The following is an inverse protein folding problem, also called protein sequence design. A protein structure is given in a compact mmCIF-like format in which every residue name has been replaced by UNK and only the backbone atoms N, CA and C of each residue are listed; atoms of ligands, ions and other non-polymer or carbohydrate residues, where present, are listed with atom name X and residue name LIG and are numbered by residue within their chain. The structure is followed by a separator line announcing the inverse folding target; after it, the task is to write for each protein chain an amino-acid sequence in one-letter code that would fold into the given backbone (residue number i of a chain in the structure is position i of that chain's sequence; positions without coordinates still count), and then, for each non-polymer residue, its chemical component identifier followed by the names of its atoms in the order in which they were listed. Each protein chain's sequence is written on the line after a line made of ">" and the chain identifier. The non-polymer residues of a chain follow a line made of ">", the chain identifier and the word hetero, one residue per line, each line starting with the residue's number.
data_IF_043832241662
#
_entry.id   IF_043832241662
#
_cell.length_a   1.000
_cell.length_b   1.000
_cell.length_c   1.000
_cell.angle_alpha   90.00
_cell.angle_beta   90.00
_cell.angle_gamma   90.00
#
_symmetry.space_group_name_H-M   'P 1'
#
loop_
_entity.id
_entity.type
_entity.pdbx_description
1 polymer ?
#
# COMPACT_ATOMS: atom_id res chain seq x y z
N UNK A 1 66.45 73.58 57.69
CA UNK A 1 65.05 74.96 57.46
C UNK A 1 64.13 74.99 58.46
N UNK A 2 64.39 75.95 59.52
CA UNK A 2 63.77 76.06 60.14
C UNK A 2 62.12 76.39 59.65
N UNK A 3 61.36 75.85 59.93
CA UNK A 3 59.98 75.81 59.86
C UNK A 3 59.27 77.48 60.43
N UNK A 4 58.25 78.37 59.98
CA UNK A 4 57.70 79.61 60.77
C UNK A 4 57.62 79.04 61.89
N UNK A 5 57.58 79.87 62.44
CA UNK A 5 57.28 79.85 64.22
C UNK A 5 55.95 79.52 64.32
N UNK A 6 55.30 80.12 63.32
CA UNK A 6 53.08 80.03 63.72
C UNK A 6 53.11 78.77 63.33
N UNK A 7 53.73 78.15 62.88
CA UNK A 7 53.48 76.28 62.55
C UNK A 7 54.22 75.74 63.55
N UNK A 8 55.75 75.64 63.65
CA UNK A 8 55.83 75.03 64.88
C UNK A 8 55.44 75.22 66.08
N UNK A 9 54.29 76.32 66.53
CA UNK A 9 53.35 76.68 67.95
C UNK A 9 52.36 75.86 67.01
N UNK A 10 51.41 75.50 66.15
CA UNK A 10 50.38 74.59 66.13
C UNK A 10 50.67 73.31 66.46
N UNK A 11 51.80 73.23 65.43
CA UNK A 11 52.33 71.63 65.82
C UNK A 11 52.80 71.26 67.10
N UNK A 12 53.55 72.10 67.78
CA UNK A 12 53.47 71.52 69.51
C UNK A 12 52.34 71.87 70.42
N UNK A 13 51.35 72.46 69.95
CA UNK A 13 50.35 72.73 70.62
C UNK A 13 49.16 71.47 70.22
N UNK A 14 49.42 71.45 68.80
CA UNK A 14 48.78 69.96 68.13
C UNK A 14 49.47 68.99 69.02
N UNK A 15 50.23 68.54 69.08
CA UNK A 15 50.85 67.47 70.22
C UNK A 15 50.36 67.51 71.57
N UNK A 16 50.56 68.70 72.23
CA UNK A 16 50.25 68.91 73.43
C UNK A 16 48.79 68.73 73.77
N UNK A 17 47.83 68.83 72.18
CA UNK A 17 46.28 68.22 72.87
C UNK A 17 46.47 67.03 72.83
N UNK A 18 47.02 66.49 71.79
CA UNK A 18 46.88 64.72 71.51
C UNK A 18 47.25 64.29 73.03
N UNK A 19 48.37 64.88 73.98
CA UNK A 19 48.36 63.99 75.03
C UNK A 19 47.74 64.85 76.12
N UNK A 20 46.56 65.40 76.05
CA UNK A 20 45.37 65.86 77.38
C UNK A 20 45.84 67.08 77.71
N UNK A 21 47.03 67.37 77.51
CA UNK A 21 48.22 68.81 78.09
C UNK A 21 47.25 69.95 77.56
N UNK A 22 46.93 71.34 78.39
CA UNK A 22 46.67 72.43 78.36
C UNK A 22 46.74 73.44 77.08
N UNK A 23 45.88 73.82 75.98
CA UNK A 23 46.42 74.45 74.79
C UNK A 23 45.76 75.47 74.37
N UNK A 24 45.93 76.46 73.96
CA UNK A 24 45.87 77.70 72.96
C UNK A 24 44.03 77.46 72.95
N UNK A 25 43.13 78.49 72.70
CA UNK A 25 41.94 78.88 72.36
C UNK A 25 42.41 78.93 70.74
N UNK A 26 43.66 79.91 70.12
CA UNK A 26 43.50 80.18 68.87
C UNK A 26 43.80 78.40 68.24
N UNK A 27 44.16 77.46 68.74
CA UNK A 27 44.44 76.06 68.46
C UNK A 27 43.45 75.29 68.43
N UNK A 28 42.65 75.53 69.30
CA UNK A 28 41.08 75.00 69.60
C UNK A 28 40.54 74.90 68.52
N UNK A 29 39.93 76.84 68.45
CA UNK A 29 39.46 77.22 67.34
C UNK A 29 39.83 77.15 65.85
N UNK A 30 40.86 76.69 65.27
CA UNK A 30 41.35 76.49 64.42
C UNK A 30 40.95 74.92 64.16
N UNK A 31 41.22 74.25 64.95
CA UNK A 31 40.81 73.25 64.79
C UNK A 31 39.12 72.51 64.67
N UNK A 32 38.50 73.29 65.47
CA UNK A 32 37.37 73.39 65.24
C UNK A 32 36.84 73.60 63.49
N UNK A 33 37.21 75.07 63.35
CA UNK A 33 37.13 75.04 62.03
C UNK A 33 37.49 73.84 60.99
N UNK A 34 38.83 73.41 61.22
CA UNK A 34 39.20 72.34 60.12
C UNK A 34 38.36 71.33 60.47
N UNK A 35 37.77 71.03 61.59
CA UNK A 35 37.16 69.71 61.28
C UNK A 35 35.19 69.90 60.77
N UNK A 36 34.80 71.68 61.52
CA UNK A 36 33.80 71.76 60.37
C UNK A 36 34.11 71.88 58.93
N UNK A 37 34.77 72.22 58.56
CA UNK A 37 35.16 71.99 56.98
C UNK A 37 35.36 70.65 56.25
N UNK A 38 36.10 69.96 56.80
CA UNK A 38 36.25 68.58 56.61
C UNK A 38 34.53 67.27 56.70
N UNK A 39 34.12 68.63 57.56
CA UNK A 39 32.69 67.61 57.59
C UNK A 39 31.98 68.00 56.24
N UNK A 40 32.20 68.91 56.47
CA UNK A 40 31.06 70.08 55.17
C UNK A 40 31.66 69.16 54.00
N UNK A 41 33.09 69.05 53.60
CA UNK A 41 33.51 68.00 52.06
C UNK A 41 32.99 66.97 52.27
N UNK A 42 33.07 66.24 53.22
CA UNK A 42 32.58 64.97 53.51
C UNK A 42 30.87 64.92 53.36
N UNK A 43 30.29 65.48 53.73
CA UNK A 43 28.13 66.02 53.29
C UNK A 43 28.26 66.03 51.83
N UNK A 44 28.92 67.09 51.48
CA UNK A 44 29.07 67.46 49.89
C UNK A 44 29.38 66.03 49.24
N UNK A 45 30.78 65.38 49.56
CA UNK A 45 31.12 64.09 48.90
C UNK A 45 30.12 62.61 48.72
N UNK A 46 29.48 62.60 50.35
CA UNK A 46 28.82 61.77 50.42
C UNK A 46 27.42 61.86 49.39
N UNK A 47 26.70 63.26 49.85
CA UNK A 47 25.24 63.81 48.58
C UNK A 47 25.79 63.11 47.10
N UNK A 48 26.69 63.52 46.87
CA UNK A 48 26.96 63.65 45.09
C UNK A 48 27.33 61.71 45.18
N UNK A 49 28.00 61.40 45.91
CA UNK A 49 28.45 59.63 45.89
C UNK A 49 26.37 59.40 45.61
N UNK A 50 25.48 59.36 47.09
CA UNK A 50 24.30 59.25 46.94
C UNK A 50 23.86 59.45 45.54
N UNK A 51 23.95 60.48 45.04
CA UNK A 51 23.53 60.92 43.43
C UNK A 51 23.50 60.07 42.33
N UNK A 52 25.13 60.01 42.78
CA UNK A 52 25.68 58.95 41.89
C UNK A 52 24.90 57.32 41.80
N UNK A 53 24.73 56.82 42.90
CA UNK A 53 24.45 56.05 43.03
C UNK A 53 22.59 55.82 42.31
N UNK A 54 22.12 56.42 42.96
CA UNK A 54 20.62 56.38 42.48
C UNK A 54 20.08 56.45 40.80
N UNK A 55 21.00 57.69 40.38
CA UNK A 55 21.20 57.78 38.84
C UNK A 55 21.50 56.00 37.96
N UNK A 56 22.95 55.88 38.93
CA UNK A 56 23.52 54.29 38.02
C UNK A 56 22.06 53.10 38.59
N UNK A 57 21.47 52.68 39.62
CA UNK A 57 20.21 52.16 39.90
C UNK A 57 19.54 52.18 38.80
N UNK A 58 18.61 53.79 38.54
CA UNK A 58 17.67 53.69 37.07
C UNK A 58 18.43 53.59 35.84
N UNK A 59 19.45 53.65 36.04
CA UNK A 59 19.90 52.84 34.41
C UNK A 59 20.37 51.37 34.49
N UNK A 60 20.21 50.76 35.67
CA UNK A 60 19.88 49.60 35.37
C UNK A 60 18.76 49.08 36.04
N UNK A 61 17.98 49.79 36.21
CA UNK A 61 16.69 49.58 36.23
C UNK A 61 15.70 49.43 34.67
N UNK A 62 15.90 50.46 34.11
CA UNK A 62 15.86 50.48 32.61
C UNK A 62 16.52 49.63 31.64
N UNK A 63 17.39 49.65 31.81
CA UNK A 63 18.53 47.87 30.97
C UNK A 63 17.56 46.65 31.50
N UNK A 64 17.59 46.57 32.57
CA UNK A 64 16.71 45.03 32.93
C UNK A 64 15.16 44.87 32.29
N UNK A 65 14.48 46.11 32.40
CA UNK A 65 13.26 46.40 31.37
C UNK A 65 13.53 46.35 30.01
N UNK A 66 13.91 46.64 29.91
CA UNK A 66 14.35 46.37 27.84
C UNK A 66 14.90 45.19 27.97
N UNK A 67 15.63 44.54 28.04
CA UNK A 67 16.36 43.29 28.28
C UNK A 67 15.33 42.24 28.90
N UNK A 68 14.45 42.77 29.40
CA UNK A 68 13.34 41.73 29.52
C UNK A 68 12.48 41.84 28.46
N UNK A 69 12.33 42.75 27.84
CA UNK A 69 10.72 43.06 26.18
C UNK A 69 11.98 42.53 25.45
N UNK A 70 12.90 42.50 25.26
CA UNK A 70 13.98 41.57 24.48
C UNK A 70 13.77 40.35 24.19
N UNK A 71 14.17 39.91 25.26
CA UNK A 71 14.06 38.48 25.92
C UNK A 71 12.65 38.08 25.77
N UNK A 72 11.34 38.60 26.04
CA UNK A 72 9.87 38.27 25.24
C UNK A 72 10.04 38.09 23.73
N UNK A 73 10.55 39.23 23.22
CA UNK A 73 10.28 39.36 21.70
C UNK A 73 10.78 38.31 21.04
N UNK A 74 11.95 37.95 21.34
CA UNK A 74 12.82 36.95 21.17
C UNK A 74 12.12 35.32 20.95
N UNK A 75 12.02 35.59 21.86
CA UNK A 75 10.92 34.04 22.52
C UNK A 75 9.83 33.92 21.53
N UNK A 76 8.85 35.09 21.01
CA UNK A 76 7.91 34.89 20.21
C UNK A 76 8.41 34.86 19.08
N UNK A 77 9.19 35.49 18.46
CA UNK A 77 9.98 35.34 16.98
C UNK A 77 10.47 33.68 17.23
N UNK A 78 10.99 33.11 17.92
CA UNK A 78 11.37 31.37 18.28
C UNK A 78 10.19 30.53 17.92
N UNK A 79 9.08 30.89 18.93
CA UNK A 79 7.71 30.21 18.54
C UNK A 79 7.48 29.88 17.41
N UNK A 80 7.06 31.47 16.67
CA UNK A 80 6.79 31.67 15.30
C UNK A 80 7.39 30.90 14.17
N UNK A 81 8.82 31.36 14.25
CA UNK A 81 9.67 30.29 13.32
C UNK A 81 9.19 28.69 13.84
N UNK A 82 9.47 28.44 15.24
CA UNK A 82 9.19 26.84 15.44
C UNK A 82 7.74 26.31 14.56
N UNK A 83 6.65 27.13 14.78
CA UNK A 83 5.43 27.15 14.33
C UNK A 83 5.16 26.74 12.53
N UNK A 84 6.07 27.74 11.88
CA UNK A 84 6.23 27.99 10.49
C UNK A 84 7.04 26.59 9.63
N UNK A 85 8.31 26.22 10.87
CA UNK A 85 8.92 25.04 10.55
C UNK A 85 7.99 23.36 10.31
N UNK A 86 6.97 23.59 11.23
CA UNK A 86 6.32 22.51 11.11
C UNK A 86 5.41 22.56 10.34
N UNK A 87 4.56 23.54 10.15
CA UNK A 87 3.57 24.12 8.62
C UNK A 87 4.58 23.74 7.37
N UNK A 88 5.97 23.94 7.37
CA UNK A 88 6.66 23.40 6.34
C UNK A 88 6.65 22.24 6.02
N UNK A 89 6.64 21.43 7.29
CA UNK A 89 6.75 20.00 7.02
C UNK A 89 6.12 19.25 6.94
N UNK A 90 4.57 19.60 7.51
CA UNK A 90 2.95 19.26 7.08
C UNK A 90 2.89 19.64 5.81
N UNK A 91 2.86 20.60 4.83
CA UNK A 91 3.01 20.79 3.69
C UNK A 91 3.78 20.07 2.12
N UNK A 92 4.98 19.91 3.27
CA UNK A 92 6.26 18.68 2.64
C UNK A 92 5.30 17.68 2.10
N UNK A 93 5.15 16.97 3.73
CA UNK A 93 4.58 15.40 3.67
C UNK A 93 3.61 15.63 2.86
N UNK A 94 2.14 16.04 2.45
CA UNK A 94 1.55 17.09 1.65
C UNK A 94 1.85 16.37 0.27
N UNK A 95 2.78 17.40 -0.16
CA UNK A 95 3.21 17.57 -1.77
C UNK A 95 3.76 15.97 -2.00
N UNK A 96 4.46 15.09 -1.22
CA UNK A 96 4.98 13.94 -1.23
C UNK A 96 3.56 13.22 -1.62
N UNK A 97 2.64 12.83 -0.69
CA UNK A 97 1.87 12.44 -0.62
C UNK A 97 0.77 12.84 -2.21
N UNK A 98 0.76 13.86 -3.05
CA UNK A 98 0.04 14.28 -4.59
C UNK A 98 1.31 13.81 -5.22
N UNK A 99 2.74 13.83 -5.52
CA UNK A 99 3.52 13.44 -6.08
C UNK A 99 3.65 12.05 -6.32
N UNK A 100 3.42 10.94 -5.14
CA UNK A 100 3.08 9.12 -5.55
C UNK A 100 2.14 9.16 -6.03
N UNK A 101 0.58 10.08 -5.53
CA UNK A 101 -0.82 9.34 -6.35
C UNK A 101 -0.73 10.51 -7.81
N UNK A 102 0.11 11.62 -8.24
CA UNK A 102 -0.02 11.61 -9.48
C UNK A 102 0.89 10.72 -10.40
N UNK A 103 2.26 10.22 -10.24
CA UNK A 103 2.78 8.88 -10.45
C UNK A 103 1.93 7.72 -10.43
N UNK A 104 1.33 7.31 -9.60
CA UNK A 104 0.07 6.55 -9.97
C UNK A 104 -0.88 6.63 -10.86
N UNK A 105 -0.75 8.31 -11.23
CA UNK A 105 -1.80 8.19 -12.51
C UNK A 105 -1.33 8.26 -13.59
N UNK A 106 -0.01 8.27 -13.80
CA UNK A 106 0.75 8.32 -15.21
C UNK A 106 0.88 7.06 -15.37
N UNK A 107 1.30 6.37 -14.15
CA UNK A 107 1.17 4.54 -14.88
C UNK A 107 0.03 3.86 -14.97
N UNK A 108 -1.07 4.48 -14.21
CA UNK A 108 -2.38 3.77 -14.92
C UNK A 108 -2.73 4.26 -16.11
N UNK A 109 -2.42 5.69 -16.56
CA UNK A 109 -2.68 5.75 -18.06
C UNK A 109 -1.53 5.00 -19.13
N UNK A 110 -0.45 4.70 -18.60
CA UNK A 110 0.22 4.33 -19.54
C UNK A 110 -0.07 2.41 -19.51
N UNK A 111 -0.02 1.98 -18.74
CA UNK A 111 -1.04 0.56 -18.56
C UNK A 111 -2.13 0.78 -19.73
N UNK A 112 -2.98 1.83 -19.58
CA UNK A 112 -3.98 1.68 -20.52
C UNK A 112 -4.26 2.05 -21.81
N UNK A 113 -3.03 2.54 -22.25
CA UNK A 113 -2.45 2.78 -23.65
C UNK A 113 -1.78 1.57 -23.73
N UNK A 114 -0.83 0.67 -23.25
CA UNK A 114 -0.52 -0.85 -23.35
C UNK A 114 -1.64 -1.52 -24.18
N UNK A 115 -2.60 -1.43 -23.07
CA UNK A 115 -3.54 -2.23 -23.00
C UNK A 115 -4.46 -2.15 -24.72
N UNK A 116 -4.81 -0.89 -25.06
CA UNK A 116 -4.82 -0.74 -26.11
C UNK A 116 -4.39 -1.18 -27.23
N UNK A 117 -3.19 -0.68 -27.20
CA UNK A 117 -2.72 -1.26 -28.38
C UNK A 117 -2.72 -2.76 -28.18
N UNK A 118 -2.46 -3.47 -27.13
CA UNK A 118 -2.53 -4.85 -27.46
C UNK A 118 -4.15 -5.42 -28.06
N UNK A 119 -5.09 -4.85 -27.48
CA UNK A 119 -6.61 -5.10 -27.76
C UNK A 119 -6.38 -4.75 -29.41
N UNK A 120 -5.84 -3.74 -30.28
CA UNK A 120 -6.04 -3.44 -31.43
C UNK A 120 -5.03 -4.35 -32.42
N UNK A 121 -3.79 -4.91 -31.79
CA UNK A 121 -3.29 -5.57 -32.60
C UNK A 121 -3.76 -7.17 -32.54
N UNK A 122 -4.55 -8.09 -31.17
CA UNK A 122 -5.33 -8.59 -31.59
C UNK A 122 -6.81 -9.01 -32.45
N UNK A 123 -7.08 -7.83 -32.51
CA UNK A 123 -8.42 -7.40 -33.77
C UNK A 123 -8.09 -7.66 -34.68
N UNK A 124 -6.29 -6.87 -35.19
CA UNK A 124 -5.69 -7.33 -36.37
C UNK A 124 -5.92 -8.71 -36.78
N UNK A 125 -5.13 -9.28 -35.91
CA UNK A 125 -4.75 -10.75 -36.05
C UNK A 125 -5.82 -11.56 -36.11
N UNK A 126 -7.10 -11.01 -35.51
CA UNK A 126 -8.19 -11.88 -35.65
C UNK A 126 -9.24 -11.61 -36.59
N UNK A 127 -8.73 -10.33 -37.68
CA UNK A 127 -8.91 -9.80 -39.05
C UNK A 127 -8.46 -10.85 -40.07
N UNK A 128 -7.38 -10.97 -40.23
CA UNK A 128 -6.43 -11.68 -40.86
C UNK A 128 -6.42 -12.95 -40.78
N UNK A 129 -6.67 -13.39 -39.55
CA UNK A 129 -7.32 -15.13 -39.62
C UNK A 129 -9.00 -15.19 -40.58
N UNK A 130 -9.75 -14.17 -40.12
CA UNK A 130 -10.89 -14.39 -40.72
C UNK A 130 -10.84 -14.58 -41.92
N UNK A 131 -10.38 -13.26 -42.57
CA UNK A 131 -9.72 -13.36 -44.08
C UNK A 131 -8.56 -14.94 -44.47
N UNK A 132 -7.87 -15.22 -44.07
CA UNK A 132 -7.84 -16.36 -44.30
C UNK A 132 -8.62 -18.09 -44.25
N UNK A 133 -9.63 -17.59 -43.46
CA UNK A 133 -10.52 -18.92 -43.53
C UNK A 133 -11.36 -18.38 -44.32
N UNK A 134 -11.68 -17.15 -45.04
CA UNK A 134 -12.46 -17.02 -45.97
C UNK A 134 -12.47 -17.32 -47.32
N UNK A 135 -11.27 -17.11 -47.49
CA UNK A 135 -9.88 -17.84 -48.57
C UNK A 135 -10.18 -19.09 -48.90
N UNK A 136 -9.66 -19.51 -47.90
CA UNK A 136 -10.23 -21.57 -47.82
C UNK A 136 -11.17 -21.54 -48.24
N UNK A 137 -12.32 -21.05 -47.34
CA UNK A 137 -13.84 -21.73 -47.51
C UNK A 137 -13.95 -21.48 -48.83
N UNK A 138 -13.96 -20.26 -50.09
CA UNK A 138 -14.32 -20.03 -51.11
C UNK A 138 -13.24 -21.43 -51.93
N UNK A 139 -12.34 -21.69 -51.42
CA UNK A 139 -11.28 -22.76 -52.46
C UNK A 139 -11.98 -23.94 -51.80
N UNK A 140 -12.66 -24.92 -51.22
CA UNK A 140 -13.02 -26.13 -50.11
C UNK A 140 -14.76 -25.99 -51.32
N UNK A 141 -15.14 -24.65 -51.31
CA UNK A 141 -16.31 -24.09 -51.61
C UNK A 141 -16.28 -24.76 -53.90
N UNK A 142 -15.03 -24.14 -54.13
CA UNK A 142 -14.86 -24.53 -55.43
C UNK A 142 -15.16 -25.66 -55.94
N UNK A 143 -13.92 -26.76 -54.30
CA UNK A 143 -13.45 -28.21 -55.27
C UNK A 143 -14.78 -28.83 -54.90
N UNK A 144 -15.70 -28.60 -54.00
CA UNK A 144 -16.83 -28.91 -53.42
C UNK A 144 -18.05 -28.92 -55.07
N UNK A 145 -18.50 -27.75 -55.36
CA UNK A 145 -19.37 -27.97 -56.38
C UNK A 145 -18.37 -28.41 -57.81
N UNK A 146 -17.05 -28.44 -57.94
CA UNK A 146 -16.47 -29.43 -59.17
C UNK A 146 -16.96 -30.85 -58.66
N UNK A 147 -16.41 -31.31 -57.74
CA UNK A 147 -16.88 -32.92 -57.27
C UNK A 147 -18.38 -32.96 -57.91
N UNK A 148 -19.30 -32.47 -56.92
CA UNK A 148 -20.81 -32.38 -57.37
C UNK A 148 -21.30 -32.28 -58.81
N UNK A 149 -20.48 -31.77 -60.06
CA UNK A 149 -20.28 -31.53 -61.29
C UNK A 149 -20.15 -33.26 -61.63
N UNK A 150 -19.07 -33.54 -61.25
CA UNK A 150 -18.26 -34.82 -61.55
C UNK A 150 -19.25 -36.26 -61.54
N UNK A 151 -20.03 -36.02 -59.85
CA UNK A 151 -20.70 -37.04 -59.39
C UNK A 151 -22.17 -37.42 -60.30
N UNK A 152 -23.01 -35.63 -60.55
CA UNK A 152 -23.99 -35.93 -61.68
C UNK A 152 -23.95 -36.11 -63.09
N UNK A 153 -22.55 -35.94 -63.72
CA UNK A 153 -22.69 -36.79 -64.46
C UNK A 153 -22.65 -38.33 -64.83
N UNK A 154 -22.01 -38.82 -63.50
CA UNK A 154 -21.77 -40.42 -63.31
C UNK A 154 -23.02 -41.04 -62.44
N UNK A 155 -24.04 -41.10 -63.72
CA UNK A 155 -25.02 -41.95 -62.47
C UNK A 155 -24.82 -43.17 -63.03
N UNK A 156 -24.54 -44.33 -62.20
CA UNK A 156 -24.86 -45.49 -62.33
C UNK A 156 -25.40 -46.62 -61.00
N UNK A 157 -26.65 -47.41 -61.40
CA UNK A 157 -27.53 -48.02 -60.73
C UNK A 157 -27.52 -48.72 -59.84
N UNK A 158 -28.25 -49.46 -58.61
CA UNK A 158 -28.00 -50.03 -57.14
C UNK A 158 -29.12 -51.29 -57.50
N UNK A 159 -27.86 -52.81 -57.32
CA UNK A 159 -28.27 -53.61 -57.34
C UNK A 159 -27.76 -54.62 -56.51
N UNK A 160 -27.67 -54.79 -54.84
CA UNK A 160 -27.16 -55.49 -54.07
C UNK A 160 -27.62 -55.25 -52.65
N UNK A 161 -28.87 -55.77 -52.42
CA UNK A 161 -30.20 -55.25 -50.93
C UNK A 161 -30.14 -56.20 -49.88
N UNK A 162 -29.79 -57.22 -49.94
CA UNK A 162 -29.60 -58.40 -48.57
C UNK A 162 -28.63 -58.87 -47.52
N UNK A 163 -27.74 -58.53 -47.79
CA UNK A 163 -26.30 -58.69 -47.05
C UNK A 163 -25.87 -57.32 -46.92
N UNK A 164 -25.92 -56.38 -47.21
CA UNK A 164 -26.21 -54.71 -47.07
C UNK A 164 -26.93 -54.42 -45.72
N UNK A 165 -27.73 -54.64 -45.08
CA UNK A 165 -29.06 -54.15 -44.39
C UNK A 165 -28.44 -53.69 -42.88
N UNK A 166 -28.22 -55.26 -42.54
CA UNK A 166 -27.25 -55.22 -41.02
C UNK A 166 -26.00 -54.94 -41.00
N UNK A 167 -25.14 -54.73 -42.25
CA UNK A 167 -23.91 -54.22 -42.25
C UNK A 167 -23.89 -52.70 -42.14
N UNK A 168 -24.96 -51.86 -43.40
CA UNK A 168 -25.52 -50.70 -43.37
C UNK A 168 -25.87 -50.19 -41.49
N UNK A 169 -26.81 -50.93 -40.85
CA UNK A 169 -27.41 -50.76 -39.79
C UNK A 169 -26.14 -50.72 -38.72
N UNK A 170 -25.35 -51.53 -38.40
CA UNK A 170 -24.29 -51.21 -37.81
C UNK A 170 -23.08 -49.98 -38.27
N UNK A 171 -23.01 -49.98 -39.54
CA UNK A 171 -21.91 -48.82 -39.77
C UNK A 171 -22.59 -47.68 -39.11
N UNK A 172 -24.34 -47.37 -39.63
CA UNK A 172 -24.94 -46.26 -39.29
C UNK A 172 -24.63 -45.69 -37.99
N UNK A 173 -24.86 -46.76 -36.75
CA UNK A 173 -24.34 -46.55 -35.59
C UNK A 173 -23.07 -46.06 -35.21
N UNK A 174 -22.00 -46.78 -35.67
CA UNK A 174 -20.59 -46.74 -35.55
C UNK A 174 -20.23 -45.69 -35.52
N UNK A 175 -21.04 -45.20 -36.72
CA UNK A 175 -20.65 -43.77 -37.57
C UNK A 175 -21.45 -42.50 -36.81
N UNK A 176 -22.45 -43.01 -35.72
CA UNK A 176 -22.94 -41.70 -34.53
C UNK A 176 -21.75 -42.11 -33.18
N UNK A 177 -21.16 -42.92 -32.91
CA UNK A 177 -20.76 -43.17 -31.68
C UNK A 177 -19.26 -42.55 -31.88
N UNK A 178 -18.74 -42.95 -33.06
CA UNK A 178 -16.82 -42.71 -33.13
C UNK A 178 -16.56 -41.47 -34.61
N UNK A 179 -16.26 -40.55 -34.90
CA UNK A 179 -16.15 -39.21 -35.43
C UNK A 179 -14.93 -40.41 -36.36
N UNK A 180 -14.64 -39.32 -37.27
CA UNK A 180 -13.75 -39.56 -38.14
C UNK A 180 -12.33 -39.55 -37.99
N UNK A 181 -12.12 -38.82 -37.11
CA UNK A 181 -10.86 -37.76 -36.24
C UNK A 181 -10.73 -39.06 -35.96
N UNK A 182 -11.52 -40.09 -34.82
CA UNK A 182 -11.11 -40.60 -33.47
C UNK A 182 -10.47 -42.38 -34.59
N UNK A 183 -10.57 -42.17 -36.30
CA UNK A 183 -10.49 -43.92 -36.47
C UNK A 183 -8.65 -43.64 -36.64
N UNK A 184 -8.18 -42.84 -36.06
CA UNK A 184 -7.07 -43.17 -36.08
C UNK A 184 -6.44 -43.45 -34.88
N UNK A 185 -7.69 -43.07 -34.16
CA UNK A 185 -7.33 -43.88 -32.36
C UNK A 185 -6.80 -45.25 -32.58
N UNK A 186 -7.84 -46.15 -33.62
CA UNK A 186 -7.69 -47.45 -33.39
C UNK A 186 -6.80 -47.97 -33.67
N UNK A 187 -6.11 -47.35 -35.07
CA UNK A 187 -4.29 -47.76 -36.01
C UNK A 187 -3.57 -46.94 -34.95
N UNK A 188 -3.41 -46.19 -34.06
CA UNK A 188 -2.51 -46.23 -33.05
C UNK A 188 -2.56 -47.07 -31.92
N UNK A 189 -3.39 -47.22 -31.57
CA UNK A 189 -3.84 -48.49 -30.73
C UNK A 189 -3.19 -49.99 -30.76
N UNK A 190 -3.76 -50.22 -32.52
CA UNK A 190 -2.87 -51.37 -32.89
C UNK A 190 -1.26 -51.54 -33.14
N UNK A 191 -0.66 -49.98 -33.65
CA UNK A 191 0.67 -49.93 -33.42
C UNK A 191 1.03 -50.31 -32.00
N UNK A 192 0.80 -49.17 -31.06
CA UNK A 192 1.34 -49.84 -29.81
C UNK A 192 0.95 -50.95 -29.23
N UNK A 193 0.36 -51.86 -29.46
CA UNK A 193 0.50 -53.26 -28.99
C UNK A 193 0.92 -54.42 -30.13
N UNK A 194 1.78 -53.89 -31.40
CA UNK A 194 2.33 -54.73 -32.34
C UNK A 194 2.77 -55.63 -31.78
N UNK A 195 3.28 -56.04 -30.68
CA UNK A 195 3.63 -57.26 -29.81
C UNK A 195 2.73 -58.67 -30.22
N UNK A 196 1.48 -58.36 -29.88
CA UNK A 196 0.78 -59.40 -30.38
C UNK A 196 0.45 -59.84 -31.59
N UNK A 197 0.36 -60.76 -32.38
CA UNK A 197 0.57 -61.22 -33.24
C UNK A 197 -0.79 -60.80 -34.24
N UNK A 198 -2.09 -60.74 -33.11
CA UNK A 198 -3.48 -61.01 -33.75
C UNK A 198 -3.42 -59.07 -34.13
N UNK A 199 -2.97 -58.40 -33.64
CA UNK A 199 -2.61 -56.88 -33.40
C UNK A 199 -1.80 -56.57 -34.63
N UNK A 200 -0.77 -56.99 -35.01
CA UNK A 200 -0.17 -56.80 -36.24
C UNK A 200 -0.58 -57.08 -37.50
N UNK A 201 -1.38 -58.55 -37.41
CA UNK A 201 -1.98 -59.01 -38.71
C UNK A 201 -3.05 -58.02 -38.98
N UNK A 202 -3.69 -57.26 -38.10
CA UNK A 202 -4.93 -56.47 -38.52
C UNK A 202 -4.29 -54.73 -38.88
N UNK A 203 -3.30 -54.85 -38.23
CA UNK A 203 -2.23 -53.76 -38.77
C UNK A 203 -1.76 -53.90 -40.49
N UNK A 204 -1.26 -54.61 -40.97
CA UNK A 204 -0.90 -54.61 -41.93
C UNK A 204 -2.29 -54.84 -42.95
N UNK A 205 -3.29 -55.34 -42.62
CA UNK A 205 -4.69 -55.17 -42.88
C UNK A 205 -5.38 -53.60 -43.43
N UNK A 206 -5.09 -52.91 -42.08
CA UNK A 206 -5.66 -51.49 -41.50
C UNK A 206 -6.25 -51.22 -42.96
N UNK A 207 -6.06 -50.89 -44.13
CA UNK A 207 -6.99 -50.30 -45.37
C UNK A 207 -7.62 -51.16 -45.83
N UNK A 208 -7.56 -52.47 -45.43
CA UNK A 208 -8.82 -53.14 -46.51
C UNK A 208 -9.45 -53.86 -45.31
N UNK A 209 -9.42 -53.16 -43.58
CA UNK A 209 -10.46 -53.68 -42.95
C UNK A 209 -11.65 -52.97 -43.82
N UNK A 210 -12.84 -53.11 -43.00
CA UNK A 210 -14.54 -52.43 -43.13
C UNK A 210 -14.36 -51.31 -42.42
N UNK A 211 -14.94 -50.21 -42.32
CA UNK A 211 -15.01 -49.21 -41.77
C UNK A 211 -15.54 -49.34 -40.55
N UNK A 212 -16.54 -49.79 -40.15
CA UNK A 212 -17.27 -50.60 -38.92
C UNK A 212 -16.42 -50.94 -38.06
N UNK A 213 -15.03 -52.09 -38.78
CA UNK A 213 -13.80 -52.88 -37.67
C UNK A 213 -13.31 -51.70 -37.50
N UNK A 214 -12.69 -50.84 -38.22
CA UNK A 214 -12.00 -49.56 -38.25
C UNK A 214 -12.49 -49.30 -37.16
N UNK A 215 -13.43 -48.83 -36.78
CA UNK A 215 -14.17 -47.42 -35.59
C UNK A 215 -14.76 -48.89 -34.32
N UNK A 216 -14.68 -50.32 -34.37
CA UNK A 216 -14.60 -50.67 -33.45
C UNK A 216 -13.22 -50.86 -32.52
N UNK A 217 -12.31 -50.78 -33.68
CA UNK A 217 -10.73 -51.10 -32.74
C UNK A 217 -10.62 -49.31 -32.38
N UNK A 218 -11.17 -48.47 -32.76
CA UNK A 218 -11.15 -46.95 -32.06
C UNK A 218 -12.01 -46.75 -30.91
N UNK A 219 -13.07 -47.60 -31.15
CA UNK A 219 -13.57 -47.88 -29.64
C UNK A 219 -12.94 -48.80 -28.48
N UNK A 220 -12.13 -49.44 -28.86
CA UNK A 220 -11.43 -50.40 -27.93
C UNK A 220 -10.09 -49.77 -27.48
N UNK A 221 -9.85 -48.64 -28.17
CA UNK A 221 -8.92 -47.93 -27.75
C UNK A 221 -8.83 -46.83 -27.02
N UNK A 222 -10.01 -46.26 -26.90
CA UNK A 222 -10.74 -45.11 -26.21
C UNK A 222 -11.34 -45.80 -24.76
N UNK A 223 -11.73 -46.82 -24.86
CA UNK A 223 -12.12 -47.63 -23.74
C UNK A 223 -10.42 -48.19 -22.97
N UNK A 224 -9.52 -48.63 -23.36
CA UNK A 224 -8.07 -48.16 -22.96
C UNK A 224 -7.47 -47.02 -22.18
N UNK A 225 -7.56 -45.85 -23.00
CA UNK A 225 -7.25 -44.62 -22.69
C UNK A 225 -8.20 -44.42 -21.55
N UNK A 226 -9.48 -44.61 -21.66
CA UNK A 226 -10.27 -44.19 -20.21
C UNK A 226 -10.38 -44.92 -19.07
N UNK A 227 -9.84 -46.28 -19.45
CA UNK A 227 -9.53 -47.37 -18.06
C UNK A 227 -8.19 -46.57 -17.25
N UNK A 228 -7.25 -46.10 -18.29
CA UNK A 228 -6.02 -45.25 -17.53
C UNK A 228 -6.62 -44.02 -16.69
N UNK A 229 -7.41 -43.61 -17.51
CA UNK A 229 -7.79 -41.70 -16.71
C UNK A 229 -8.30 -42.15 -15.36
N UNK A 230 -9.09 -43.12 -15.45
CA UNK A 230 -9.74 -43.85 -14.17
C UNK A 230 -8.89 -43.88 -13.45
N UNK A 231 -8.14 -44.75 -13.90
CA UNK A 231 -7.13 -44.73 -12.59
C UNK A 231 -6.78 -44.05 -12.23
N UNK A 232 -5.20 -42.92 -12.65
CA UNK A 232 -5.06 -41.65 -12.79
C UNK A 232 -6.28 -41.00 -11.58
N UNK A 233 -7.65 -40.65 -12.05
CA UNK A 233 -8.23 -40.30 -11.42
C UNK A 233 -8.15 -40.50 -10.02
N UNK A 234 -8.57 -41.69 -9.76
CA UNK A 234 -8.68 -42.67 -8.55
C UNK A 234 -7.69 -42.30 -7.63
N UNK A 235 -6.00 -42.14 -8.19
CA UNK A 235 -5.21 -41.70 -7.16
C UNK A 235 -4.96 -40.31 -6.81
N UNK A 236 -5.71 -39.35 -8.21
CA UNK A 236 -5.67 -38.02 -7.89
C UNK A 236 -6.58 -37.95 -6.30
N UNK A 237 -7.84 -38.70 -6.19
CA UNK A 237 -8.83 -38.43 -5.73
C UNK A 237 -8.39 -38.53 -4.35
N UNK A 238 -7.64 -40.05 -4.01
CA UNK A 238 -7.14 -40.09 -2.79
C UNK A 238 -6.46 -38.98 -2.04
N UNK A 239 -5.22 -39.14 -3.15
CA UNK A 239 -4.42 -37.69 -2.66
C UNK A 239 -5.02 -36.47 -2.48
N UNK A 240 -6.18 -36.31 -3.17
CA UNK A 240 -6.79 -34.80 -2.12
C UNK A 240 -7.45 -34.82 -1.19
N UNK A 241 -8.03 -36.17 -0.79
CA UNK A 241 -8.83 -36.40 0.29
C UNK A 241 -7.70 -36.48 1.59
N UNK A 242 -6.25 -37.19 1.54
CA UNK A 242 -5.38 -37.30 2.27
C UNK A 242 -5.06 -35.80 2.30
N UNK A 243 -4.81 -34.95 1.42
CA UNK A 243 -4.49 -33.28 1.81
C UNK A 243 -5.42 -32.13 3.00
N UNK A 244 -6.73 -32.65 2.20
CA UNK A 244 -7.76 -32.24 2.82
C UNK A 244 -7.86 -32.98 4.63
N UNK A 245 -7.37 -34.05 4.87
CA UNK A 245 -7.74 -34.60 5.92
C UNK A 245 -6.07 -34.07 6.95
N UNK A 246 -4.92 -33.72 6.16
CA UNK A 246 -3.66 -32.95 6.85
C UNK A 246 -4.41 -31.48 7.21
N UNK A 247 -4.98 -30.69 6.16
CA UNK A 247 -5.27 -29.53 6.14
C UNK A 247 -6.10 -29.12 7.46
N UNK A 248 -7.25 -30.28 7.69
CA UNK A 248 -8.34 -30.54 8.46
C UNK A 248 -7.85 -30.51 10.25
N UNK A 249 -7.01 -31.34 10.33
CA UNK A 249 -5.76 -31.62 11.72
C UNK A 249 -4.84 -30.20 11.97
N UNK A 250 -4.15 -29.68 10.56
CA UNK A 250 -3.76 -27.86 10.92
C UNK A 250 -4.72 -26.85 11.57
N UNK A 251 -5.81 -26.85 10.75
CA UNK A 251 -6.60 -26.25 11.15
C UNK A 251 -7.24 -26.28 12.15
N UNK A 252 -7.52 -27.71 12.56
CA UNK A 252 -7.72 -27.55 14.62
C UNK A 252 -6.96 -27.17 15.42
N UNK A 253 -5.49 -27.21 14.77
CA UNK A 253 -4.41 -27.03 15.68
C UNK A 253 -4.10 -25.75 15.93
N UNK A 254 -4.40 -24.88 14.82
CA UNK A 254 -4.58 -23.34 14.60
C UNK A 254 -5.71 -22.80 15.35
N UNK A 255 -6.99 -23.36 15.32
CA UNK A 255 -8.23 -22.59 16.15
C UNK A 255 -7.99 -23.26 17.74
N UNK A 256 -7.18 -24.05 18.22
CA UNK A 256 -6.82 -24.37 19.44
C UNK A 256 -5.76 -23.36 19.66
N UNK A 257 -4.92 -23.15 19.31
CA UNK A 257 -4.00 -21.85 19.46
C UNK A 257 -4.23 -20.20 19.33
N UNK A 258 -5.22 -20.49 18.52
CA UNK A 258 -6.15 -19.29 18.50
C UNK A 258 -7.10 -18.85 19.49
N UNK A 259 -8.28 -19.78 19.87
CA UNK A 259 -8.87 -19.37 21.11
C UNK A 259 -8.08 -19.50 22.24
N UNK A 260 -6.63 -20.04 22.63
CA UNK A 260 -6.02 -19.73 23.67
C UNK A 260 -5.58 -18.49 23.75
N UNK A 261 -5.05 -17.72 22.58
CA UNK A 261 -4.69 -16.21 22.43
C UNK A 261 -5.71 -15.14 22.45
N UNK A 262 -6.94 -15.45 22.29
CA UNK A 262 -8.22 -14.93 22.50
C UNK A 262 -8.20 -14.61 23.99
N UNK A 263 -8.23 -16.17 24.55
CA UNK A 263 -8.62 -15.98 26.23
C UNK A 263 -7.35 -15.03 26.94
N UNK A 264 -6.04 -15.31 26.20
CA UNK A 264 -4.50 -14.48 26.91
C UNK A 264 -5.27 -12.97 26.54
N UNK A 265 -5.06 -12.67 25.51
CA UNK A 265 -5.41 -10.75 25.14
C UNK A 265 -7.18 -10.59 25.78
N UNK A 266 -7.96 -11.52 26.28
CA UNK A 266 -9.15 -10.81 27.42
C UNK A 266 -8.50 -10.60 28.52
N UNK A 267 -7.55 -11.46 29.31
CA UNK A 267 -7.12 -11.33 30.70
C UNK A 267 -6.10 -10.24 30.41
N UNK A 268 -5.55 -9.98 29.59
CA UNK A 268 -4.14 -8.91 29.16
C UNK A 268 -5.12 -7.50 29.07
N UNK A 269 -6.57 -7.31 28.30
CA UNK A 269 -7.55 -6.33 27.98
C UNK A 269 -7.96 -5.82 29.64
N UNK A 270 -8.19 -7.01 30.74
CA UNK A 270 -9.01 -7.08 31.82
C UNK A 270 -8.45 -6.67 33.13
N UNK A 271 -6.89 -6.80 32.71
CA UNK A 271 -5.54 -6.18 33.63
C UNK A 271 -5.21 -5.17 33.56
N UNK A 272 -5.51 -4.33 32.36
CA UNK A 272 -4.93 -3.05 31.95
C UNK A 272 -6.05 -1.96 31.70
N UNK A 273 -7.29 -2.55 32.60
CA UNK A 273 -8.54 -1.77 32.40
C UNK A 273 -9.00 -0.69 33.90
N UNK A 274 -7.89 -1.00 34.71
CA UNK A 274 -8.24 -0.13 35.99
C UNK A 274 -7.48 1.75 35.81
N UNK A 275 -8.32 2.27 34.90
CA UNK A 275 -8.25 3.66 35.14
C UNK A 275 -8.61 4.75 34.35
N UNK A 276 -9.93 4.87 34.37
CA UNK A 276 -11.04 5.82 33.63
C UNK A 276 -12.41 5.98 34.09
N UNK A 277 -12.33 7.40 35.10
CA UNK A 277 -13.72 7.85 35.73
C UNK A 277 -14.07 8.56 34.96
N UNK A 278 -15.79 8.50 34.90
CA UNK A 278 -16.95 9.82 33.94
C UNK A 278 -16.92 10.14 32.78
N UNK A 279 -17.41 9.27 31.39
CA UNK A 279 -18.95 10.43 32.15
C UNK A 279 -20.25 10.24 31.52
N UNK A 280 -21.11 9.54 32.39
CA UNK A 280 -22.67 9.64 32.52
C UNK A 280 -23.18 9.29 30.56
N UNK A 281 -24.05 8.45 31.08
CA UNK A 281 -25.51 8.24 29.68
C UNK A 281 -26.40 8.99 29.84
N UNK A 282 -26.91 9.56 28.68
CA UNK A 282 -27.61 10.53 28.68
C UNK A 282 -28.71 9.32 27.65
N UNK A 283 -29.84 8.79 28.19
CA UNK A 283 -31.47 7.94 27.24
C UNK A 283 -32.17 9.20 26.66
N UNK A 284 -32.05 9.14 25.43
CA UNK A 284 -33.42 10.04 24.79
C UNK A 284 -34.26 9.37 23.32
N UNK A 285 -35.51 8.29 23.97
CA UNK A 285 -36.15 8.52 22.79
C UNK A 285 -36.04 9.24 21.43
N UNK A 286 -36.67 8.41 20.42
CA UNK A 286 -37.65 8.06 19.61
C UNK A 286 -38.62 9.05 19.30
N UNK A 287 -38.28 9.89 17.84
CA UNK A 287 -39.92 10.33 17.39
C UNK A 287 -39.52 10.14 16.14
N UNK A 288 -40.48 9.37 15.49
CA UNK A 288 -40.78 9.11 13.31
C UNK A 288 -41.28 10.74 12.98
N UNK A 289 -40.88 11.29 12.25
CA UNK A 289 -41.50 12.06 11.04
C UNK A 289 -41.12 11.96 9.83
N UNK A 290 -41.50 11.43 8.94
CA UNK A 290 -41.25 11.72 7.55
C UNK A 290 -42.25 12.82 6.86
N UNK A 291 -41.04 13.51 6.04
CA UNK A 291 -41.99 14.46 4.55
C UNK A 291 -40.60 14.78 4.12
N UNK A 292 -41.35 14.99 2.53
CA UNK A 292 -40.35 14.45 0.96
C UNK A 292 -39.82 15.87 0.72
N UNK A 293 -38.89 15.96 -0.49
CA UNK A 293 -37.67 16.46 -1.16
C UNK A 293 -38.04 17.97 -1.55
N UNK A 294 -37.09 18.05 -1.86
CA UNK A 294 -37.17 19.56 -2.93
C UNK A 294 -35.75 20.29 -2.51
N UNK A 295 -34.90 20.19 -3.26
CA UNK A 295 -33.85 20.84 -4.11
C UNK A 295 -33.46 22.66 -3.76
N UNK A 296 -32.34 22.29 -2.97
CA UNK A 296 -31.26 23.94 -3.64
C UNK A 296 -29.94 23.28 -2.79
N UNK A 297 -29.30 23.05 -3.64
CA UNK A 297 -27.37 23.06 -2.93
C UNK A 297 -27.21 25.04 -2.96
N UNK A 298 -26.14 25.08 -2.15
CA UNK A 298 -24.94 24.75 -2.82
C UNK A 298 -23.66 24.30 -2.05
N UNK A 299 -22.80 23.63 -3.20
CA UNK A 299 -21.54 23.33 -2.85
C UNK A 299 -20.41 24.29 -2.49
N UNK A 300 -20.44 24.10 -0.58
CA UNK A 300 -19.43 23.92 -0.62
C UNK A 300 -18.78 22.44 0.40
N UNK A 301 -17.52 22.02 -0.97
CA UNK A 301 -16.91 20.97 -0.34
C UNK A 301 -16.12 20.83 0.92
N UNK A 302 -16.56 21.37 1.79
CA UNK A 302 -15.68 20.54 2.81
C UNK A 302 -15.03 19.19 2.75
N UNK A 303 -14.09 18.83 2.26
CA UNK A 303 -13.68 17.40 1.90
C UNK A 303 -12.66 17.07 3.18
N UNK A 304 -14.08 16.16 3.56
CA UNK A 304 -13.68 15.58 5.17
C UNK A 304 -12.23 14.70 4.49
N UNK A 305 -11.15 15.17 5.85
CA UNK A 305 -9.66 14.34 5.40
C UNK A 305 -9.76 13.28 6.28
N UNK A 306 -10.42 12.53 7.18
CA UNK A 306 -10.83 10.72 7.56
C UNK A 306 -11.06 10.45 6.41
N UNK A 307 -10.63 9.70 5.35
CA UNK A 307 -11.22 8.67 4.68
C UNK A 307 -9.47 7.61 4.52
N UNK A 308 -9.68 6.66 5.96
CA UNK A 308 -8.73 5.44 6.21
C UNK A 308 -8.15 5.73 4.33
N UNK A 309 -6.82 6.18 4.50
CA UNK A 309 -6.01 5.88 3.78
C UNK A 309 -5.14 4.32 3.46
N UNK A 310 -6.02 3.50 3.16
CA UNK A 310 -5.63 2.31 2.27
C UNK A 310 -4.91 2.69 1.19
N UNK A 311 -3.77 3.36 1.14
CA UNK A 311 -2.73 3.37 -0.50
C UNK A 311 -3.12 2.30 -1.58
N UNK A 312 -4.16 3.08 -2.31
CA UNK A 312 -4.18 2.56 -4.05
C UNK A 312 -3.18 1.88 -4.57
N UNK A 313 -3.36 0.66 -4.86
CA UNK A 313 -1.98 0.08 -5.94
C UNK A 313 -2.65 0.64 -7.20
N UNK A 314 -1.38 0.71 -7.41
CA UNK A 314 -1.37 0.51 -9.47
C UNK A 314 -2.36 -0.45 -10.15
N UNK A 315 -2.95 0.28 -11.49
CA UNK A 315 -3.44 -0.68 -11.99
C UNK A 315 -2.37 -1.99 -12.42
N UNK A 316 -2.99 -2.97 -12.19
CA UNK A 316 -2.40 -4.31 -12.72
C UNK A 316 -2.49 -4.21 -14.05
N UNK A 317 -1.42 -4.75 -15.05
CA UNK A 317 -1.85 -5.22 -16.80
C UNK A 317 -2.89 -6.48 -16.31
N UNK A 318 -4.05 -6.05 -17.26
CA UNK A 318 -5.38 -7.32 -16.93
C UNK A 318 -4.71 -7.93 -17.46
N UNK A 319 -4.69 -9.65 -16.79
CA UNK A 319 -4.12 -10.36 -17.67
C UNK A 319 -4.68 -10.65 -18.68
N UNK A 320 -4.52 -11.33 -19.53
CA UNK A 320 -4.72 -11.82 -21.02
C UNK A 320 -5.68 -13.00 -20.75
N UNK A 321 -7.08 -12.63 -20.96
CA UNK A 321 -8.74 -13.17 -21.01
C UNK A 321 -7.93 -14.14 -22.21
N UNK A 322 -7.02 -14.83 -22.58
CA UNK A 322 -7.00 -15.55 -23.52
C UNK A 322 -8.00 -17.23 -23.36
N UNK A 323 -8.75 -17.56 -24.12
CA UNK A 323 -9.56 -18.83 -23.39
C UNK A 323 -8.84 -20.17 -23.06
N UNK A 324 -7.20 -20.13 -23.16
CA UNK A 324 -6.30 -20.84 -23.06
C UNK A 324 -5.99 -21.32 -21.48
N UNK A 325 -6.17 -19.96 -20.71
CA UNK A 325 -5.92 -20.19 -19.23
C UNK A 325 -6.33 -20.74 -18.43
N UNK A 326 -7.66 -21.49 -18.55
CA UNK A 326 -8.31 -22.50 -17.70
C UNK A 326 -7.34 -23.82 -17.95
N UNK A 327 -6.06 -24.23 -18.29
CA UNK A 327 -5.31 -25.20 -17.58
C UNK A 327 -3.93 -24.73 -16.67
N UNK A 328 -4.19 -23.95 -15.85
CA UNK A 328 -2.79 -24.49 -14.70
C UNK A 328 -3.14 -23.31 -13.88
N UNK A 329 -4.37 -23.80 -12.29
CA UNK A 329 -3.85 -24.43 -11.25
C UNK A 329 -3.70 -25.24 -10.90
N UNK A 330 -2.13 -25.29 -10.49
CA UNK A 330 -2.13 -26.44 -9.59
C UNK A 330 -1.51 -25.59 -8.22
#
# INVERSE_FOLDING_TARGET
>A
MELPQEIDNYMKESIDHTLGLPVSKETLQLKLLASQDSLRRLSNQYSHLLSKVKEKDQIIESARAEASLNAHAVKRFVEENQRLAEECRRLLSECSKWERECSLYDHDREALMEFGNEADERAKEAEIRVHDLEVQLGQVLDELNFCKHQYQTIGVDPSSECTTTEEHLLESILATLVDNDEVMSGHAFLEANSGNESCQSLLKMWKRLQPSTQRVLSLAAEVKTLQKDKEHITVNLHRAEEEVNVLYEANNLLDVENKRLLRQHHKDRNLNGSGGKHTSSASAKTNKRKSSPRMSSPIEKKIDFDLDSATRQPLSPLRYNSPDSRMQKK
#
